data_IF_837869740629
#
_entry.id   IF_837869740629
#
_cell.length_a   1.000
_cell.length_b   1.000
_cell.length_c   1.000
_cell.angle_alpha   90.00
_cell.angle_beta   90.00
_cell.angle_gamma   90.00
#
_symmetry.space_group_name_H-M   'P 1'
#
loop_
_entity.id
_entity.type
_entity.pdbx_description
1 polymer ?
#
# COMPACT_ATOMS: atom_id res chain seq x y z
N UNK A 1 -53.67 79.70 7.88
CA UNK A 1 -52.45 79.14 8.59
C UNK A 1 -52.10 77.93 8.47
N UNK A 2 -50.72 77.60 7.42
CA UNK A 2 -49.78 76.08 7.12
C UNK A 2 -49.64 75.23 8.25
N UNK A 3 -50.15 74.24 8.21
CA UNK A 3 -49.88 72.99 9.24
C UNK A 3 -48.33 72.64 8.70
N UNK A 4 -47.58 73.03 9.91
CA UNK A 4 -45.93 72.86 9.66
C UNK A 4 -45.47 71.43 10.22
N UNK A 5 -45.93 70.10 9.17
CA UNK A 5 -44.99 69.05 9.53
C UNK A 5 -43.76 69.13 9.89
N UNK A 6 -43.72 68.47 11.11
CA UNK A 6 -41.85 68.34 11.68
C UNK A 6 -41.68 67.63 11.12
N UNK A 7 -40.35 68.14 9.56
CA UNK A 7 -39.52 67.18 9.72
C UNK A 7 -38.53 66.59 10.41
N UNK A 8 -38.63 65.42 10.96
CA UNK A 8 -37.34 65.07 11.97
C UNK A 8 -36.17 64.77 11.04
N UNK A 9 -35.69 65.60 10.85
CA UNK A 9 -34.17 65.39 10.17
C UNK A 9 -33.45 64.23 10.56
N UNK A 10 -33.11 63.31 9.70
CA UNK A 10 -32.69 62.40 9.85
C UNK A 10 -30.71 62.85 10.35
N UNK A 11 -30.69 63.86 10.88
CA UNK A 11 -29.27 64.03 11.52
C UNK A 11 -28.44 63.98 12.91
N UNK A 12 -28.46 62.55 12.93
CA UNK A 12 -27.66 61.94 13.97
C UNK A 12 -27.28 60.73 13.73
N UNK A 13 -25.62 60.40 13.88
CA UNK A 13 -24.87 59.32 13.68
C UNK A 13 -24.73 59.37 15.46
N UNK A 14 -25.88 58.71 15.54
CA UNK A 14 -25.40 58.00 17.10
C UNK A 14 -25.53 56.38 16.64
N UNK A 15 -24.30 55.79 17.51
CA UNK A 15 -24.39 54.16 17.63
C UNK A 15 -24.96 54.06 19.01
N UNK A 16 -26.41 54.36 18.51
CA UNK A 16 -27.57 53.82 19.41
C UNK A 16 -27.75 52.44 19.48
N UNK A 17 -27.33 51.98 20.79
CA UNK A 17 -27.50 50.56 20.85
C UNK A 17 -28.86 50.29 20.99
N UNK A 18 -29.92 51.18 20.75
CA UNK A 18 -31.38 50.48 20.66
C UNK A 18 -31.77 49.43 19.75
N UNK A 19 -31.85 48.27 19.97
CA UNK A 19 -32.22 47.29 18.61
C UNK A 19 -31.21 46.79 18.51
N UNK A 20 -29.58 46.67 19.08
CA UNK A 20 -28.74 45.51 19.25
C UNK A 20 -28.82 44.73 20.12
N UNK A 21 -29.02 43.37 19.54
CA UNK A 21 -29.25 41.90 19.91
C UNK A 21 -27.84 41.45 20.18
N UNK A 22 -27.55 41.90 21.80
CA UNK A 22 -25.94 41.06 22.24
C UNK A 22 -26.24 39.53 22.10
N UNK A 23 -24.84 39.07 21.21
CA UNK A 23 -25.42 37.79 20.74
C UNK A 23 -23.71 37.70 21.95
N UNK A 24 -23.61 36.62 22.57
CA UNK A 24 -22.69 35.79 23.35
C UNK A 24 -21.51 35.32 22.33
N UNK A 25 -20.71 36.33 22.28
CA UNK A 25 -19.01 35.70 21.41
C UNK A 25 -18.45 33.87 21.50
N UNK A 26 -19.66 33.45 23.06
CA UNK A 26 -18.51 32.07 22.80
C UNK A 26 -20.40 31.02 22.22
N UNK A 27 -21.58 31.98 22.20
CA UNK A 27 -22.59 30.68 21.15
C UNK A 27 -22.43 31.09 19.94
N UNK A 28 -21.65 32.38 19.12
CA UNK A 28 -21.66 32.28 17.56
C UNK A 28 -20.13 31.45 17.58
N UNK A 29 -19.23 31.27 18.29
CA UNK A 29 -17.77 30.59 17.71
C UNK A 29 -18.50 28.99 18.39
N UNK A 30 -19.37 28.83 18.95
CA UNK A 30 -20.49 27.37 19.01
C UNK A 30 -21.02 26.80 17.82
N UNK A 31 -21.62 27.81 17.51
CA UNK A 31 -22.55 27.79 15.93
C UNK A 31 -21.31 27.98 14.56
N UNK A 32 -20.40 28.29 14.93
CA UNK A 32 -19.06 28.35 13.64
C UNK A 32 -18.29 27.47 13.69
N UNK A 33 -17.86 26.95 14.72
CA UNK A 33 -16.94 25.82 15.44
C UNK A 33 -16.81 24.48 14.54
N UNK A 34 -15.71 24.73 13.81
CA UNK A 34 -15.29 23.20 12.90
C UNK A 34 -15.61 22.27 13.10
N UNK A 35 -16.11 20.98 12.66
CA UNK A 35 -15.87 19.33 13.53
C UNK A 35 -15.01 19.02 13.41
N UNK A 36 -14.39 18.56 14.64
CA UNK A 36 -13.29 18.02 15.07
C UNK A 36 -13.61 16.76 14.64
N UNK A 37 -12.30 16.11 13.46
CA UNK A 37 -12.34 14.62 13.33
C UNK A 37 -11.34 13.79 13.65
N UNK A 38 -10.75 14.81 14.45
CA UNK A 38 -9.51 13.90 15.40
C UNK A 38 -9.60 12.42 15.66
N UNK A 39 -10.43 12.11 16.62
CA UNK A 39 -10.54 11.02 16.89
C UNK A 39 -11.33 10.12 15.97
N UNK A 40 -12.27 10.47 15.17
CA UNK A 40 -12.93 9.48 13.53
C UNK A 40 -11.08 9.04 12.88
N UNK A 41 -10.39 10.27 12.36
CA UNK A 41 -9.34 9.95 11.43
C UNK A 41 -8.17 9.16 12.26
N UNK A 42 -7.81 9.07 13.98
CA UNK A 42 -7.10 8.25 14.19
C UNK A 42 -7.60 6.61 15.03
N UNK A 43 -9.00 6.83 14.77
CA UNK A 43 -9.93 5.41 14.77
C UNK A 43 -9.31 4.85 13.32
N UNK A 44 -9.47 5.52 12.21
CA UNK A 44 -9.06 5.37 10.58
C UNK A 44 -7.69 5.20 10.73
N UNK A 45 -6.62 5.91 10.91
CA UNK A 45 -5.14 5.79 10.83
C UNK A 45 -5.14 4.19 11.68
N UNK A 46 -5.16 4.10 12.80
CA UNK A 46 -4.96 3.16 14.06
C UNK A 46 -5.91 1.60 13.66
N UNK A 47 -7.06 1.56 13.22
CA UNK A 47 -7.68 0.49 12.03
C UNK A 47 -6.76 0.22 11.61
N UNK A 48 -5.79 -1.30 12.16
CA UNK A 48 -4.64 -1.59 11.91
C UNK A 48 -5.06 -2.54 10.17
N UNK A 49 -3.71 -2.50 9.35
CA UNK A 49 -4.24 -3.36 8.26
C UNK A 49 -4.78 -4.90 8.76
N UNK A 50 -6.03 -4.97 8.20
CA UNK A 50 -6.34 -6.41 8.24
C UNK A 50 -5.76 -7.33 7.31
N UNK A 51 -4.60 -8.01 8.24
CA UNK A 51 -3.77 -8.65 7.36
C UNK A 51 -4.56 -10.05 7.27
N UNK A 52 -5.13 -10.52 6.15
CA UNK A 52 -5.57 -11.88 6.11
C UNK A 52 -4.89 -13.15 7.12
N UNK A 53 -6.02 -14.28 7.68
CA UNK A 53 -4.76 -15.14 8.59
C UNK A 53 -3.85 -15.45 7.96
N UNK A 54 -3.05 -15.63 8.85
CA UNK A 54 -1.76 -16.45 7.72
C UNK A 54 -2.10 -17.48 7.28
N UNK A 55 -2.83 -18.79 8.18
CA UNK A 55 -2.97 -19.71 6.91
C UNK A 55 -3.71 -19.57 6.05
N UNK A 56 -4.66 -18.35 5.25
CA UNK A 56 -5.46 -18.00 4.34
C UNK A 56 -4.04 -17.65 3.19
N UNK A 57 -3.28 -17.24 3.88
CA UNK A 57 -2.53 -16.22 3.03
C UNK A 57 -1.34 -17.34 2.43
N UNK A 58 -0.98 -18.51 3.55
CA UNK A 58 -0.53 -19.48 3.17
C UNK A 58 -0.59 -20.74 1.82
N UNK A 59 -2.03 -20.62 1.84
CA UNK A 59 -2.79 -21.53 1.44
C UNK A 59 -2.84 -20.72 -0.11
N UNK A 60 -3.16 -19.39 -0.48
CA UNK A 60 -3.07 -18.30 -1.53
C UNK A 60 -1.70 -18.38 -1.91
N UNK A 61 -0.73 -18.64 -1.39
CA UNK A 61 1.19 -19.00 -1.72
C UNK A 61 0.96 -19.84 -2.36
N UNK A 62 0.87 -20.97 -1.77
CA UNK A 62 0.86 -22.46 -2.12
C UNK A 62 -0.17 -22.74 -3.63
N UNK A 63 -1.04 -22.45 -3.76
CA UNK A 63 -1.67 -22.91 -5.21
C UNK A 63 -1.44 -21.56 -5.71
N UNK A 64 -0.34 -20.39 -6.03
CA UNK A 64 -0.22 -20.09 -6.44
C UNK A 64 1.20 -20.24 -7.09
N UNK A 65 2.32 -21.23 -6.20
CA UNK A 65 3.40 -21.57 -6.16
C UNK A 65 3.49 -22.87 -7.81
N UNK A 66 4.39 -22.35 -8.54
CA UNK A 66 4.34 -23.54 -9.52
C UNK A 66 4.02 -23.23 -11.03
N UNK A 67 3.04 -21.97 -10.84
CA UNK A 67 2.70 -21.20 -12.00
C UNK A 67 3.77 -20.53 -13.01
N UNK A 68 4.41 -20.19 -12.12
CA UNK A 68 5.68 -19.18 -12.00
C UNK A 68 6.88 -20.16 -12.29
N UNK A 69 8.07 -20.61 -13.52
CA UNK A 69 9.06 -21.17 -13.37
C UNK A 69 10.34 -20.60 -12.15
N UNK A 70 9.92 -19.58 -11.71
CA UNK A 70 11.12 -18.99 -10.81
C UNK A 70 10.73 -19.54 -9.28
N UNK A 71 9.07 -20.40 -9.55
CA UNK A 71 8.55 -20.89 -7.99
C UNK A 71 9.10 -22.11 -8.01
N UNK A 72 9.06 -22.82 -8.71
CA UNK A 72 9.34 -23.83 -9.58
C UNK A 72 10.52 -24.83 -8.95
N UNK A 73 10.88 -26.02 -7.77
CA UNK A 73 12.17 -26.00 -7.31
C UNK A 73 12.88 -27.13 -8.35
N UNK A 74 14.27 -25.78 -8.87
CA UNK A 74 14.74 -26.71 -9.46
C UNK A 74 15.11 -28.25 -10.09
N UNK A 75 14.54 -28.70 -10.96
CA UNK A 75 14.39 -30.15 -11.49
C UNK A 75 15.36 -30.65 -11.33
N UNK A 76 15.84 -31.25 -10.67
CA UNK A 76 16.96 -32.31 -9.84
C UNK A 76 17.46 -32.78 -11.75
N UNK A 77 18.40 -32.16 -12.71
CA UNK A 77 18.70 -32.66 -13.78
C UNK A 77 19.35 -33.84 -13.57
N UNK A 78 19.24 -35.34 -13.52
CA UNK A 78 20.14 -36.35 -13.25
C UNK A 78 21.58 -36.21 -14.08
N UNK A 79 22.77 -35.81 -13.69
CA UNK A 79 23.21 -35.97 -14.24
C UNK A 79 23.89 -36.93 -15.24
N UNK A 80 23.71 -36.10 -16.50
CA UNK A 80 24.13 -37.39 -17.53
C UNK A 80 25.21 -38.21 -17.21
N UNK A 81 25.07 -39.66 -17.55
CA UNK A 81 26.26 -40.18 -17.08
C UNK A 81 26.98 -40.38 -18.42
N UNK A 82 28.44 -40.19 -18.16
CA UNK A 82 29.20 -39.69 -19.54
C UNK A 82 28.86 -40.85 -20.44
N UNK A 83 28.88 -39.96 -21.48
CA UNK A 83 28.11 -41.11 -23.06
C UNK A 83 29.33 -41.92 -22.72
N UNK A 84 29.24 -42.92 -23.12
CA UNK A 84 30.28 -44.32 -23.79
C UNK A 84 30.62 -43.85 -24.75
N UNK A 85 31.82 -43.71 -24.64
CA UNK A 85 32.91 -43.52 -25.42
C UNK A 85 33.31 -45.02 -25.55
N UNK A 86 33.10 -45.00 -27.72
CA UNK A 86 33.17 -46.66 -28.41
C UNK A 86 34.05 -47.26 -27.66
N UNK A 87 35.54 -46.65 -27.64
CA UNK A 87 36.58 -47.04 -27.18
C UNK A 87 36.81 -47.22 -25.57
N UNK A 88 36.60 -48.48 -25.10
CA UNK A 88 36.92 -48.87 -23.41
C UNK A 88 38.92 -48.40 -23.34
N UNK A 89 39.17 -47.85 -22.08
CA UNK A 89 40.95 -48.46 -21.81
C UNK A 89 41.46 -49.47 -22.19
N UNK A 90 40.53 -50.66 -21.87
CA UNK A 90 41.17 -52.03 -22.67
C UNK A 90 41.43 -52.17 -23.94
N UNK A 91 40.41 -51.63 -25.01
CA UNK A 91 40.57 -51.18 -26.32
C UNK A 91 42.03 -50.48 -26.77
N UNK A 92 42.64 -49.42 -25.68
CA UNK A 92 43.87 -48.30 -25.88
C UNK A 92 44.80 -49.44 -25.53
N UNK A 93 44.84 -50.65 -24.36
CA UNK A 93 45.67 -51.66 -24.25
C UNK A 93 46.07 -52.90 -25.05
N UNK A 94 44.90 -53.25 -25.84
CA UNK A 94 45.18 -54.23 -27.02
C UNK A 94 45.83 -52.89 -27.81
N UNK A 95 45.69 -51.78 -28.97
CA UNK A 95 46.24 -51.57 -29.64
C UNK A 95 47.49 -51.02 -29.62
N UNK A 96 47.56 -51.08 -28.04
CA UNK A 96 49.39 -50.76 -27.46
C UNK A 96 50.22 -51.88 -27.64
N UNK A 97 49.48 -53.10 -27.31
CA UNK A 97 50.09 -54.44 -27.40
C UNK A 97 50.61 -54.92 -28.93
N UNK A 98 49.44 -54.28 -29.73
CA UNK A 98 49.55 -54.61 -31.34
C UNK A 98 50.67 -54.20 -32.16
N UNK A 99 50.78 -52.99 -32.18
CA UNK A 99 51.19 -52.10 -32.53
C UNK A 99 53.20 -51.61 -32.02
N UNK A 100 52.96 -51.25 -30.66
CA UNK A 100 54.14 -50.60 -29.88
C UNK A 100 55.17 -52.24 -29.57
N UNK A 101 54.43 -52.79 -29.53
CA UNK A 101 54.92 -54.39 -28.76
C UNK A 101 54.75 -53.86 -27.03
N UNK A 102 55.47 -55.20 -26.14
CA UNK A 102 55.95 -54.81 -24.96
C UNK A 102 57.46 -54.91 -25.27
N UNK A 103 58.30 -53.63 -24.32
CA UNK A 103 59.75 -53.77 -24.44
C UNK A 103 59.94 -55.28 -24.47
#
# INVERSE_FOLDING_TARGET
>A
AARRRRVVGALGNKATVKGRVVKSAIEEYHKRKPVNHLRTNLQYMLKGRVVANKAITEQVLAQNRGRKAKDQPPKKAAKKKPEGTVFTEEDFRKFEREYFGRP
#
